data_IF_751600710062
#
_entry.id   IF_751600710062
#
_cell.length_a   1.000
_cell.length_b   1.000
_cell.length_c   1.000
_cell.angle_alpha   90.00
_cell.angle_beta   90.00
_cell.angle_gamma   90.00
#
_symmetry.space_group_name_H-M   'P 1'
#
loop_
_entity.id
_entity.type
_entity.pdbx_description
1 polymer ?
#
# COMPACT_ATOMS: atom_id res chain seq x y z
N UNK A 1 -4.33 15.84 -68.36
CA UNK A 1 -4.17 16.17 -67.07
C UNK A 1 -5.16 15.95 -65.83
N UNK A 2 -4.66 14.53 -65.39
CA UNK A 2 -5.89 14.62 -64.15
C UNK A 2 -5.17 14.79 -62.94
N UNK A 3 -5.42 15.42 -62.46
CA UNK A 3 -5.22 15.58 -61.02
C UNK A 3 -5.90 14.62 -59.81
N UNK A 4 -5.02 13.70 -59.52
CA UNK A 4 -5.62 12.99 -57.96
C UNK A 4 -5.70 13.53 -57.24
N UNK A 5 -6.68 13.49 -56.14
CA UNK A 5 -7.16 14.35 -55.21
C UNK A 5 -6.73 13.00 -54.10
N UNK A 6 -5.30 12.91 -52.80
CA UNK A 6 -5.48 12.26 -51.81
C UNK A 6 -5.94 12.39 -50.74
N UNK A 7 -6.91 11.57 -50.44
CA UNK A 7 -7.58 11.13 -48.80
C UNK A 7 -6.83 10.99 -48.00
N UNK A 8 -6.08 11.80 -46.73
CA UNK A 8 -6.09 11.40 -46.05
C UNK A 8 -6.51 10.84 -44.85
N UNK A 9 -7.24 9.53 -44.94
CA UNK A 9 -7.86 9.07 -43.49
C UNK A 9 -7.46 9.28 -42.05
N UNK A 10 -7.48 10.19 -41.35
CA UNK A 10 -6.89 10.02 -40.49
C UNK A 10 -7.29 8.89 -39.17
N UNK A 11 -6.84 8.24 -38.37
CA UNK A 11 -7.88 7.41 -37.50
C UNK A 11 -7.40 7.88 -36.34
N UNK A 12 -8.68 8.29 -35.96
CA UNK A 12 -8.69 9.01 -34.70
C UNK A 12 -8.58 7.78 -33.75
N UNK A 13 -7.26 7.35 -32.81
CA UNK A 13 -7.54 6.49 -31.64
C UNK A 13 -8.35 7.06 -30.66
N UNK A 14 -9.30 6.72 -30.57
CA UNK A 14 -9.87 7.04 -29.07
C UNK A 14 -9.37 6.88 -27.73
N UNK A 15 -8.40 6.67 -27.47
CA UNK A 15 -7.80 6.74 -26.10
C UNK A 15 -8.80 6.54 -25.28
N UNK A 16 -9.63 5.57 -24.97
CA UNK A 16 -10.22 5.30 -23.43
C UNK A 16 -9.51 5.67 -22.05
N UNK A 17 -9.90 6.74 -21.53
CA UNK A 17 -9.09 6.92 -20.69
C UNK A 17 -9.23 5.89 -19.39
N UNK A 18 -8.65 4.60 -19.04
CA UNK A 18 -8.89 3.70 -17.89
C UNK A 18 -8.36 4.26 -17.03
N UNK A 19 -9.84 4.19 -15.84
CA UNK A 19 -9.59 5.12 -14.55
C UNK A 19 -8.56 3.64 -13.56
N UNK A 20 -7.64 4.38 -13.83
CA UNK A 20 -6.38 3.47 -12.80
C UNK A 20 -6.56 4.58 -11.72
N UNK A 21 -7.53 4.12 -10.22
CA UNK A 21 -7.43 4.02 -9.02
C UNK A 21 -6.72 3.25 -8.32
N UNK A 22 -5.48 4.02 -8.15
CA UNK A 22 -4.38 3.79 -7.29
C UNK A 22 -4.49 3.83 -6.46
N UNK A 23 -4.41 2.25 -5.80
CA UNK A 23 -4.84 1.60 -4.32
C UNK A 23 -3.02 1.69 -3.40
N UNK A 24 -3.11 1.54 -2.25
CA UNK A 24 -1.74 1.47 -1.75
C UNK A 24 -1.14 -0.48 -1.57
N UNK A 25 -1.99 -1.10 -2.49
CA UNK A 25 -2.11 -2.14 -2.96
C UNK A 25 -1.55 -1.95 -4.55
N UNK A 26 -0.54 -1.92 -4.90
CA UNK A 26 -0.12 -1.46 -6.64
C UNK A 26 -1.05 -2.78 -7.43
N UNK A 27 -1.88 -2.85 -8.12
CA UNK A 27 -2.57 -3.23 -8.87
C UNK A 27 -2.75 -2.83 -10.09
N UNK A 28 -2.18 -1.36 -10.72
CA UNK A 28 -2.29 -1.09 -11.97
C UNK A 28 -0.90 -1.30 -12.27
N UNK A 29 -0.94 -1.49 -13.76
CA UNK A 29 0.15 -1.91 -14.67
C UNK A 29 1.27 -0.92 -14.62
N UNK A 30 2.65 -1.45 -14.34
CA UNK A 30 3.63 -0.39 -14.06
C UNK A 30 4.36 -0.74 -12.76
N UNK A 31 5.07 0.02 -12.28
CA UNK A 31 5.79 0.11 -11.22
C UNK A 31 5.73 0.91 -10.16
N UNK A 32 5.43 0.41 -8.69
CA UNK A 32 4.89 1.13 -7.33
C UNK A 32 5.84 1.56 -6.81
N UNK A 33 6.32 2.15 -5.99
CA UNK A 33 7.38 2.77 -5.31
C UNK A 33 6.56 3.04 -3.84
N UNK A 34 6.84 2.14 -3.02
CA UNK A 34 6.05 3.07 -1.80
C UNK A 34 6.83 2.53 -0.40
N UNK A 35 7.01 4.22 0.02
CA UNK A 35 7.29 4.24 1.82
C UNK A 35 6.54 4.18 2.71
N UNK A 36 6.52 3.42 3.77
CA UNK A 36 5.49 4.02 5.12
C UNK A 36 6.55 4.05 6.30
N UNK A 37 6.24 5.02 6.91
CA UNK A 37 6.49 5.35 8.11
C UNK A 37 6.14 5.56 9.59
N UNK A 38 6.42 5.12 10.44
CA UNK A 38 5.32 5.21 11.81
C UNK A 38 6.60 5.49 12.99
N UNK A 39 6.47 6.46 13.62
CA UNK A 39 7.85 6.90 13.98
C UNK A 39 8.00 6.46 15.79
N UNK A 40 9.22 5.30 15.80
CA UNK A 40 9.71 4.87 16.73
C UNK A 40 8.61 3.22 16.65
N UNK A 41 7.86 2.56 15.46
CA UNK A 41 8.18 1.20 15.39
C UNK A 41 8.11 0.82 14.37
N UNK A 42 7.65 1.41 13.19
CA UNK A 42 8.20 0.95 11.66
C UNK A 42 8.77 2.19 10.47
N UNK A 43 9.72 1.33 9.92
CA UNK A 43 10.15 2.39 8.49
C UNK A 43 9.92 1.45 7.19
N UNK A 44 9.01 1.46 6.91
CA UNK A 44 9.20 0.08 5.48
C UNK A 44 9.55 0.98 4.00
N UNK A 45 10.34 0.58 2.99
CA UNK A 45 10.30 0.92 1.55
C UNK A 45 10.03 -0.55 0.61
N UNK A 46 9.09 -0.24 -0.18
CA UNK A 46 8.79 -1.27 -1.50
C UNK A 46 8.74 -0.88 -2.80
N UNK A 47 9.05 -2.06 -3.50
CA UNK A 47 9.10 -1.68 -5.30
C UNK A 47 7.98 -3.14 -5.23
N UNK A 48 6.78 -2.66 -6.34
CA UNK A 48 6.79 -3.92 -6.88
C UNK A 48 6.36 -3.32 -8.59
N UNK A 49 6.32 -4.46 -9.23
CA UNK A 49 6.10 -4.56 -10.52
C UNK A 49 4.97 -5.36 -11.02
N UNK A 50 3.80 -4.78 -11.62
CA UNK A 50 2.71 -5.69 -12.15
C UNK A 50 2.57 -5.44 -13.71
N UNK A 51 2.87 -7.11 -13.99
CA UNK A 51 2.78 -6.99 -15.40
C UNK A 51 1.42 -7.15 -16.11
N UNK A 52 0.33 -7.20 -14.98
CA UNK A 52 -1.12 -7.53 -15.05
C UNK A 52 -1.91 -7.11 -13.55
N UNK A 53 -2.44 -6.44 -14.38
CA UNK A 53 -3.89 -5.91 -13.19
C UNK A 53 -4.08 -6.83 -11.77
N UNK A 54 -4.00 -8.18 -11.85
CA UNK A 54 -4.37 -9.46 -11.00
C UNK A 54 -2.94 -9.67 -9.91
N UNK A 55 -2.23 -9.18 -9.92
CA UNK A 55 -0.72 -9.06 -9.34
C UNK A 55 0.68 -8.79 -9.74
N UNK A 56 1.24 -9.15 -8.74
CA UNK A 56 2.83 -8.19 -8.84
C UNK A 56 3.66 -8.69 -8.24
N UNK A 57 5.00 -8.19 -8.55
CA UNK A 57 6.06 -8.95 -8.03
C UNK A 57 7.24 -7.74 -7.71
N UNK A 58 8.11 -8.11 -6.56
CA UNK A 58 9.01 -7.14 -6.27
C UNK A 58 9.56 -7.61 -4.50
N UNK A 59 9.73 -7.05 -3.95
CA UNK A 59 10.02 -7.00 -2.68
C UNK A 59 10.18 -5.29 -1.82
N UNK A 60 10.79 -5.43 -0.62
CA UNK A 60 10.86 -4.21 0.18
C UNK A 60 12.11 -4.59 1.20
N UNK A 61 12.14 -3.42 2.03
CA UNK A 61 13.20 -3.05 3.31
C UNK A 61 12.03 -2.73 4.26
N UNK A 62 12.21 -3.48 5.56
CA UNK A 62 11.14 -3.21 6.69
C UNK A 62 12.28 -3.26 8.01
N UNK A 63 12.42 -1.72 8.63
CA UNK A 63 12.63 -1.72 10.12
C UNK A 63 11.64 -1.60 11.23
N UNK A 64 11.61 -2.53 12.01
CA UNK A 64 10.67 -2.24 13.06
C UNK A 64 11.66 -1.97 14.78
N UNK A 65 10.81 -1.15 15.08
CA UNK A 65 11.82 -0.84 16.11
C UNK A 65 10.79 -1.23 17.60
N UNK A 66 11.39 -1.42 18.61
CA UNK A 66 10.49 -1.99 19.80
C UNK A 66 10.46 -0.52 20.25
N UNK A 67 8.54 0.19 20.72
CA UNK A 67 9.27 0.77 21.64
C UNK A 67 8.96 0.25 23.07
N UNK A 68 9.19 -0.92 23.54
CA UNK A 68 9.05 -1.57 24.96
C UNK A 68 10.27 -1.70 25.26
N UNK A 69 11.32 -1.91 24.41
CA UNK A 69 12.76 -2.27 24.70
C UNK A 69 13.63 -2.26 23.54
N UNK A 70 14.90 -1.83 23.91
CA UNK A 70 15.98 -1.25 22.73
C UNK A 70 16.42 -2.64 22.20
N UNK A 71 15.24 -2.92 21.14
CA UNK A 71 14.87 -4.41 20.08
C UNK A 71 15.03 -3.52 18.46
N UNK A 72 15.58 -3.74 17.55
CA UNK A 72 15.95 -3.28 16.27
C UNK A 72 15.25 -5.21 15.63
N UNK A 73 14.20 -4.96 14.15
CA UNK A 73 14.83 -6.12 13.05
C UNK A 73 14.94 -5.62 12.33
N UNK A 74 15.54 -5.75 11.31
CA UNK A 74 15.94 -5.60 9.42
C UNK A 74 15.61 -6.45 8.56
N UNK A 75 14.81 -6.24 7.84
CA UNK A 75 14.05 -7.29 7.07
C UNK A 75 14.19 -6.81 6.14
N UNK A 76 15.06 -7.78 4.91
CA UNK A 76 14.67 -7.58 3.19
C UNK A 76 14.12 -8.60 2.59
N UNK A 77 13.10 -9.14 1.65
CA UNK A 77 11.77 -9.79 1.50
C UNK A 77 12.20 -9.47 0.00
N UNK A 78 10.96 -10.56 -0.79
CA UNK A 78 10.86 -10.55 -2.03
C UNK A 78 9.45 -11.15 -2.04
N UNK A 79 8.54 -10.58 -2.68
CA UNK A 79 7.20 -11.11 -2.41
C UNK A 79 6.30 -11.25 -3.64
N UNK A 80 5.28 -11.93 -3.85
CA UNK A 80 4.45 -11.99 -5.11
C UNK A 80 2.92 -11.39 -4.25
N UNK A 81 2.07 -10.50 -4.83
CA UNK A 81 1.24 -9.90 -4.16
C UNK A 81 -0.07 -10.50 -5.24
N UNK A 82 -1.24 -11.27 -5.02
CA UNK A 82 -2.50 -11.26 -5.43
C UNK A 82 -3.68 -10.29 -5.20
N UNK A 83 -4.57 -9.91 -6.46
CA UNK A 83 -5.91 -9.84 -6.38
C UNK A 83 -6.46 -11.01 -6.37
N UNK A 84 -7.11 -11.56 -4.84
CA UNK A 84 -7.96 -12.57 -5.38
C UNK A 84 -9.29 -12.52 -5.32
N UNK A 85 -9.96 -11.19 -5.27
CA UNK A 85 -11.37 -11.18 -5.82
C UNK A 85 -11.29 -8.92 -5.89
N UNK A 86 -11.79 -8.81 -7.08
CA UNK A 86 -12.42 -7.69 -7.27
C UNK A 86 -14.33 -7.72 -7.59
N UNK A 87 -14.80 -7.17 -6.83
CA UNK A 87 -16.36 -6.60 -7.22
C UNK A 87 -16.29 -5.06 -7.52
N UNK A 88 -17.07 -5.31 -8.66
CA UNK A 88 -17.12 -3.63 -9.25
C UNK A 88 -18.48 -3.66 -9.20
N UNK A 89 -19.05 -2.34 -8.53
CA UNK A 89 -20.46 -2.31 -7.85
C UNK A 89 -20.83 -0.63 -8.57
N UNK A 90 -21.74 -0.34 -8.96
CA UNK A 90 -22.32 0.69 -9.78
C UNK A 90 -21.63 2.10 -9.19
N UNK A 91 -21.70 2.33 -7.89
CA UNK A 91 -20.78 3.47 -6.76
C UNK A 91 -19.93 3.05 -6.33
N UNK A 92 -19.13 1.78 -5.80
CA UNK A 92 -17.97 1.46 -5.19
C UNK A 92 -17.60 0.18 -5.72
N UNK A 93 -16.07 -0.50 -5.08
CA UNK A 93 -15.46 -1.02 -5.41
C UNK A 93 -14.87 -1.86 -3.85
N UNK A 94 -15.24 -3.01 -4.36
CA UNK A 94 -14.76 -4.11 -2.67
C UNK A 94 -13.00 -4.95 -3.79
N UNK A 95 -12.20 -5.09 -2.96
CA UNK A 95 -11.38 -5.87 -3.06
C UNK A 95 -10.41 -6.74 -1.97
N UNK A 96 -9.89 -8.09 -2.29
CA UNK A 96 -9.45 -8.69 -1.86
C UNK A 96 -7.98 -9.42 -1.88
N UNK A 97 -7.32 -8.94 -1.58
CA UNK A 97 -5.43 -9.09 -1.82
C UNK A 97 -5.07 -10.23 -0.78
N UNK A 98 -4.00 -10.82 -1.01
CA UNK A 98 -3.50 -11.65 -0.03
C UNK A 98 -2.10 -11.43 -1.11
N UNK A 99 -0.89 -12.37 -0.08
CA UNK A 99 0.64 -12.17 -0.37
C UNK A 99 1.33 -12.79 0.42
N UNK A 100 2.26 -13.30 -0.27
CA UNK A 100 3.57 -14.59 0.58
C UNK A 100 4.95 -13.85 -0.30
N UNK A 101 5.76 -14.29 0.68
CA UNK A 101 7.09 -14.21 0.15
C UNK A 101 7.91 -14.77 1.35
N UNK A 102 9.46 -14.52 0.90
CA UNK A 102 10.51 -14.86 1.66
C UNK A 102 11.56 -13.61 1.98
N UNK A 103 12.72 -14.14 2.82
CA UNK A 103 13.69 -12.73 2.55
C UNK A 103 14.75 -13.60 3.99
N UNK A 104 15.97 -12.60 3.99
CA UNK A 104 16.83 -12.45 5.33
C UNK A 104 16.20 -11.34 6.37
N UNK A 105 16.75 -11.64 7.93
CA UNK A 105 16.34 -10.62 8.27
C UNK A 105 17.97 -10.32 9.27
N UNK A 106 18.32 -9.95 9.90
CA UNK A 106 18.86 -9.16 10.84
C UNK A 106 18.62 -8.51 12.43
N UNK A 107 18.59 -8.49 13.29
CA UNK A 107 18.23 -8.00 14.19
C UNK A 107 19.46 -7.41 15.57
N UNK A 108 19.06 -6.83 16.32
CA UNK A 108 20.23 -6.59 17.60
C UNK A 108 19.92 -7.39 18.70
N UNK A 109 19.24 -8.83 18.88
CA UNK A 109 18.95 -9.82 19.78
C UNK A 109 19.24 -11.21 19.59
N UNK A 110 19.65 -10.91 17.86
CA UNK A 110 20.34 -12.63 17.05
C UNK A 110 21.54 -12.06 16.33
N UNK A 111 22.58 -13.23 16.57
CA UNK A 111 23.35 -12.96 15.37
C UNK A 111 23.36 -13.66 13.89
N UNK A 112 23.90 -13.15 13.12
CA UNK A 112 23.58 -13.20 11.75
C UNK A 112 22.35 -13.51 10.94
N UNK A 113 22.13 -13.72 9.68
CA UNK A 113 21.02 -13.79 9.11
C UNK A 113 19.94 -14.82 9.49
N UNK A 114 18.97 -14.36 9.27
CA UNK A 114 17.79 -15.24 9.33
C UNK A 114 16.95 -15.80 8.31
N UNK A 115 16.19 -16.88 7.86
CA UNK A 115 15.44 -16.46 6.83
C UNK A 115 14.47 -15.83 7.40
N UNK A 116 13.38 -15.33 6.45
CA UNK A 116 12.14 -14.93 7.09
C UNK A 116 10.88 -15.11 5.84
N UNK A 117 10.00 -15.91 6.66
CA UNK A 117 8.65 -16.00 5.75
C UNK A 117 7.87 -14.49 5.66
N UNK A 118 7.59 -14.23 4.35
CA UNK A 118 6.12 -12.93 4.66
C UNK A 118 5.03 -13.56 4.12
N UNK A 119 3.88 -13.17 4.83
CA UNK A 119 2.46 -13.41 3.99
C UNK A 119 1.38 -11.89 4.80
N UNK A 120 0.74 -12.19 3.85
CA UNK A 120 -0.69 -11.19 4.36
C UNK A 120 -1.74 -11.49 3.52
N UNK A 121 -2.35 -10.68 4.08
CA UNK A 121 -3.99 -10.45 3.19
C UNK A 121 -4.70 -8.76 3.54
N UNK A 122 -5.10 -8.05 2.60
CA UNK A 122 -5.86 -6.94 2.66
C UNK A 122 -7.11 -7.16 2.18
N UNK A 123 -8.49 -6.94 3.04
CA UNK A 123 -9.75 -6.38 2.28
C UNK A 123 -9.68 -4.54 2.72
N UNK A 124 -10.78 -4.10 1.20
CA UNK A 124 -11.00 -3.08 1.17
C UNK A 124 -12.01 -3.20 0.22
N UNK A 125 -13.38 -1.43 0.56
CA UNK A 125 -14.19 -0.94 0.21
C UNK A 125 -14.28 0.60 0.02
N UNK A 126 -14.15 0.74 -1.25
CA UNK A 126 -14.09 2.45 -1.34
C UNK A 126 -15.29 2.73 -2.32
N UNK A 127 -16.13 3.81 -2.20
CA UNK A 127 -17.03 4.44 -3.15
C UNK A 127 -16.57 5.97 -3.42
N UNK A 128 -16.97 7.02 -4.05
CA UNK A 128 -16.13 8.03 -4.03
C UNK A 128 -15.97 9.33 -2.63
N UNK A 129 -16.81 8.76 -1.84
CA UNK A 129 -17.16 9.38 -0.66
C UNK A 129 -16.29 8.66 0.87
N UNK A 130 -16.77 7.37 0.82
CA UNK A 130 -16.30 6.28 1.82
C UNK A 130 -15.31 5.38 1.74
N UNK A 131 -14.23 5.44 2.44
CA UNK A 131 -12.91 4.31 2.42
C UNK A 131 -12.72 3.07 3.63
N UNK A 132 -13.43 1.89 3.47
CA UNK A 132 -12.91 1.01 4.68
C UNK A 132 -11.51 0.21 4.18
N UNK A 133 -10.50 -0.23 4.95
CA UNK A 133 -9.58 -1.13 4.69
C UNK A 133 -9.49 -2.04 6.28
N UNK A 134 -9.17 -3.09 5.63
CA UNK A 134 -8.36 -4.33 7.09
C UNK A 134 -7.20 -4.83 6.01
N UNK A 135 -5.91 -4.69 6.92
CA UNK A 135 -4.63 -5.12 6.17
C UNK A 135 -4.29 -6.23 7.77
N UNK A 136 -3.92 -7.15 7.19
CA UNK A 136 -2.75 -8.42 8.14
C UNK A 136 -1.42 -8.49 7.26
N UNK A 137 -0.27 -8.50 7.88
CA UNK A 137 1.16 -8.24 7.46
C UNK A 137 1.76 -9.23 8.89
N UNK A 138 2.70 -10.49 8.36
CA UNK A 138 3.12 -11.22 9.07
C UNK A 138 4.49 -11.49 8.39
N UNK A 139 5.54 -11.07 9.41
CA UNK A 139 6.69 -11.63 9.10
C UNK A 139 7.43 -12.34 10.01
N UNK A 140 7.54 -13.64 9.95
CA UNK A 140 8.12 -15.26 10.92
C UNK A 140 9.52 -15.43 10.67
N UNK A 141 10.38 -15.30 11.54
CA UNK A 141 11.83 -15.91 11.18
C UNK A 141 11.90 -17.06 12.98
N UNK A 142 12.89 -17.90 12.79
CA UNK A 142 13.57 -18.71 14.01
C UNK A 142 13.49 -17.95 15.24
N UNK A 143 13.87 -16.35 14.85
CA UNK A 143 14.12 -15.96 15.83
C UNK A 143 13.28 -14.98 16.98
N UNK A 144 12.07 -14.74 15.79
CA UNK A 144 11.49 -13.69 15.74
C UNK A 144 9.66 -13.97 15.46
N UNK A 145 9.09 -13.37 15.49
CA UNK A 145 7.12 -13.38 14.57
C UNK A 145 7.05 -12.18 14.74
N UNK A 146 6.27 -10.82 14.21
CA UNK A 146 5.95 -9.14 13.86
C UNK A 146 4.66 -9.78 13.14
N UNK A 147 3.48 -9.70 13.48
CA UNK A 147 2.20 -9.04 13.00
C UNK A 147 1.78 -7.92 13.32
N UNK A 148 1.86 -7.13 12.25
CA UNK A 148 1.00 -5.61 11.83
C UNK A 148 -0.33 -6.07 11.60
N UNK A 149 -1.71 -5.63 12.29
CA UNK A 149 -2.73 -5.48 11.81
C UNK A 149 -3.29 -3.75 10.93
N UNK A 150 -4.08 -3.68 10.89
CA UNK A 150 -4.52 -2.47 10.72
C UNK A 150 -5.94 -2.10 9.81
N UNK A 151 -6.56 -1.41 10.49
CA UNK A 151 -7.97 -0.48 10.24
C UNK A 151 -7.91 0.36 9.48
N UNK A 152 -8.46 0.57 8.38
CA UNK A 152 -8.40 2.19 8.28
C UNK A 152 -9.83 2.88 7.67
N UNK A 153 -10.33 3.65 8.01
CA UNK A 153 -11.66 4.34 8.09
C UNK A 153 -11.60 5.86 7.65
N UNK A 154 -12.24 6.16 6.00
CA UNK A 154 -11.78 7.25 5.39
C UNK A 154 -12.98 8.20 5.01
N UNK A 155 -13.14 9.35 5.18
CA UNK A 155 -14.27 9.88 4.43
C UNK A 155 -13.91 10.69 3.66
N UNK A 156 -14.15 11.70 2.30
CA UNK A 156 -14.06 12.36 1.82
C UNK A 156 -15.15 13.28 1.46
N UNK A 157 -14.39 14.82 2.32
CA UNK A 157 -15.17 15.73 2.39
C UNK A 157 -16.00 16.03 1.38
N UNK A 158 -15.63 16.08 -0.27
CA UNK A 158 -16.39 16.47 -1.33
C UNK A 158 -15.92 14.91 -2.31
N UNK A 159 -16.86 14.99 -3.58
CA UNK A 159 -16.40 14.62 -4.53
C UNK A 159 -15.33 15.32 -5.20
N UNK A 160 -15.01 14.09 -5.94
CA UNK A 160 -13.43 14.91 -6.68
C UNK A 160 -13.65 14.17 -8.16
N UNK A 161 -12.96 14.88 -9.26
CA UNK A 161 -13.15 14.78 -10.52
C UNK A 161 -11.25 13.86 -10.65
N UNK A 162 -11.32 13.25 -11.72
CA UNK A 162 -9.79 12.71 -11.91
C UNK A 162 -8.51 13.49 -11.92
N UNK A 163 -8.70 14.75 -12.74
CA UNK A 163 -7.54 15.76 -12.62
C UNK A 163 -7.13 16.70 -10.94
N UNK A 164 -8.49 16.13 -10.49
CA UNK A 164 -8.40 16.92 -8.96
C UNK A 164 -7.50 16.47 -7.99
N UNK A 165 -7.23 17.01 -7.05
CA UNK A 165 -6.41 16.66 -6.02
C UNK A 165 -7.89 15.45 -5.01
N UNK A 166 -7.97 14.72 -4.72
CA UNK A 166 -8.77 13.74 -4.24
C UNK A 166 -8.36 13.86 -2.47
N UNK A 167 -8.75 14.10 -1.41
CA UNK A 167 -8.73 14.73 -0.29
C UNK A 167 -9.53 13.82 0.36
N UNK A 168 -8.99 12.75 1.79
CA UNK A 168 -9.78 11.92 2.67
C UNK A 168 -8.57 12.40 3.93
N UNK A 169 -10.13 12.56 4.93
CA UNK A 169 -10.04 12.22 5.88
C UNK A 169 -9.82 10.47 6.65
N UNK A 170 -8.80 10.50 7.20
CA UNK A 170 -8.29 8.77 7.72
C UNK A 170 -8.50 8.41 8.85
N UNK A 171 -9.06 7.88 9.85
CA UNK A 171 -8.78 7.39 11.15
C UNK A 171 -8.11 5.86 10.76
N UNK A 172 -7.66 5.79 11.52
CA UNK A 172 -6.20 4.34 12.05
C UNK A 172 -6.23 3.72 13.11
N UNK A 173 -6.68 2.40 13.23
CA UNK A 173 -6.30 1.93 14.19
C UNK A 173 -5.09 0.26 13.77
N UNK A 174 -4.28 0.51 14.38
CA UNK A 174 -3.03 -0.53 14.22
C UNK A 174 -2.34 -1.39 15.59
N UNK A 175 -2.18 -2.20 15.32
CA UNK A 175 -1.59 -3.28 16.06
C UNK A 175 -0.48 -3.89 15.72
N UNK A 176 0.75 -3.92 16.43
CA UNK A 176 1.74 -4.80 16.62
C UNK A 176 2.16 -5.79 17.49
N UNK A 177 1.93 -7.05 17.09
CA UNK A 177 1.94 -8.35 17.92
C UNK A 177 3.94 -8.41 17.84
N UNK A 178 4.56 -9.26 18.62
CA UNK A 178 6.01 -9.56 18.61
C UNK A 178 6.99 -8.66 19.46
N UNK A 179 5.97 -7.72 20.37
CA UNK A 179 7.09 -7.02 21.46
C UNK A 179 7.19 -5.77 21.02
N UNK A 180 6.67 -5.06 19.46
CA UNK A 180 6.73 -3.87 19.03
C UNK A 180 6.33 -2.86 19.77
N UNK A 181 4.97 -2.98 20.23
CA UNK A 181 4.25 -1.95 21.18
C UNK A 181 3.33 -2.67 21.81
N UNK A 182 2.40 -1.96 22.64
CA UNK A 182 1.41 -2.24 23.40
C UNK A 182 0.57 -1.80 23.03
N UNK A 183 -0.55 -2.82 22.93
CA UNK A 183 -2.23 -1.97 22.78
C UNK A 183 -2.22 -1.21 21.19
N UNK A 184 -3.43 -0.80 20.68
CA UNK A 184 -3.39 -0.52 19.61
C UNK A 184 -3.06 1.39 19.64
N UNK A 185 -2.37 1.07 18.23
CA UNK A 185 -2.00 2.61 18.38
C UNK A 185 -3.38 3.36 17.23
N UNK A 186 -3.93 4.39 17.75
CA UNK A 186 -4.96 5.14 16.37
C UNK A 186 -4.10 6.47 16.35
N UNK A 187 -4.62 6.28 14.97
CA UNK A 187 -3.99 7.68 14.27
C UNK A 187 -4.75 8.70 13.48
N UNK A 188 -4.89 10.34 13.11
CA UNK A 188 -5.76 10.71 12.43
C UNK A 188 -5.17 11.24 11.31
N UNK A 189 -5.13 10.86 9.95
CA UNK A 189 -4.46 11.26 8.60
C UNK A 189 -5.05 11.87 7.88
N UNK A 190 -4.36 12.97 7.11
CA UNK A 190 -4.50 13.41 5.84
C UNK A 190 -4.31 12.85 4.59
N UNK A 191 -5.18 12.09 3.80
CA UNK A 191 -4.35 11.42 2.57
C UNK A 191 -5.03 12.56 1.30
N UNK A 192 -4.16 12.56 0.80
CA UNK A 192 -4.02 13.27 -0.56
C UNK A 192 -3.82 12.55 -1.69
N UNK A 193 -4.71 12.37 -2.70
CA UNK A 193 -4.27 11.35 -4.13
C UNK A 193 -4.36 11.94 -5.23
N UNK A 194 -3.36 12.20 -6.34
CA UNK A 194 -4.11 12.47 -7.70
C UNK A 194 -2.68 11.63 -8.35
N UNK A 195 -3.81 11.37 -9.65
CA UNK A 195 -2.88 10.22 -10.82
C UNK A 195 -2.51 9.30 -10.20
N UNK A 196 -1.22 8.91 -10.46
CA UNK A 196 -0.59 8.05 -9.84
C UNK A 196 0.28 7.85 -8.38
N UNK A 197 0.03 9.41 -8.10
CA UNK A 197 0.94 9.93 -6.81
C UNK A 197 -0.25 9.77 -5.03
N UNK A 198 0.20 8.82 -3.87
CA UNK A 198 -0.56 8.82 -2.90
C UNK A 198 0.65 9.46 -1.68
N UNK A 199 -0.28 9.99 -0.88
CA UNK A 199 0.82 10.93 -0.06
C UNK A 199 -0.64 10.59 1.37
N UNK A 200 0.12 9.94 2.38
CA UNK A 200 -0.12 10.42 3.45
C UNK A 200 0.09 10.56 4.71
N UNK A 201 -0.14 11.44 5.83
CA UNK A 201 0.65 11.98 6.81
C UNK A 201 -0.54 12.17 8.13
N UNK A 202 0.00 11.98 9.07
CA UNK A 202 -0.61 12.83 10.30
C UNK A 202 0.15 12.21 11.94
N UNK A 203 -0.73 12.10 12.84
CA UNK A 203 0.13 12.04 14.21
C UNK A 203 -1.10 10.81 14.85
N UNK A 204 -0.46 10.26 15.69
CA UNK A 204 -0.91 8.88 16.28
C UNK A 204 -1.26 9.58 17.99
N UNK A 205 -2.43 8.82 18.43
CA UNK A 205 -2.37 9.13 19.59
C UNK A 205 -1.33 9.54 21.11
N UNK A 206 -0.30 8.95 20.03
CA UNK A 206 0.94 9.22 21.10
C UNK A 206 1.74 10.16 20.75
N UNK A 207 1.14 11.03 20.18
CA UNK A 207 1.65 12.67 19.47
C UNK A 207 3.04 11.89 18.19
N UNK A 208 2.95 10.87 17.85
CA UNK A 208 4.11 10.48 17.32
C UNK A 208 3.76 10.69 15.97
N UNK A 209 4.62 10.91 14.81
CA UNK A 209 4.61 11.07 13.26
C UNK A 209 3.88 9.70 12.30
N UNK A 210 3.10 9.98 11.61
CA UNK A 210 2.89 8.52 10.81
C UNK A 210 3.31 9.22 9.26
N UNK A 211 3.17 8.79 8.41
CA UNK A 211 3.74 9.04 6.97
C UNK A 211 3.53 7.71 6.00
N UNK A 212 3.06 7.62 5.17
CA UNK A 212 3.14 7.02 4.09
C UNK A 212 3.01 7.82 2.26
N UNK A 213 4.13 7.82 1.67
CA UNK A 213 4.22 8.09 0.08
C UNK A 213 4.03 7.26 -1.19
N UNK A 214 3.16 7.12 -1.84
CA UNK A 214 3.35 6.09 -2.81
C UNK A 214 3.36 6.32 -4.35
N UNK A 215 3.97 6.38 -5.21
CA UNK A 215 4.09 6.19 -6.50
C UNK A 215 3.73 5.27 -7.55
N UNK A 216 2.92 5.30 -8.35
CA UNK A 216 2.98 3.93 -9.37
C UNK A 216 3.05 5.15 -10.63
N UNK A 217 4.28 4.38 -11.36
CA UNK A 217 4.05 4.78 -13.12
C UNK A 217 4.88 3.33 -13.87
#
# INVERSE_FOLDING_TARGET
>A
MTRQSTILAGALVLMTPVLALAKPIAFADGTTVMLEYGAGTMAEAQVFYAPEYNYSVGGGHVEFDSALTPRTERITYARLNYLVRRWNLESAQGNVYAWGGAGGATGSTFSGARAVANAGAQADYETRRVYASLKTDLQRASAFSVRVDTLQLGIAPYEHEYNQIATWLVVQAREYTGGIQHGIESAFLLRLFKGGTWIEAGVTNGGKLQAMAMVNF
#
